data_IF_014988719217
#
_entry.id   IF_014988719217
#
_cell.length_a   1.000
_cell.length_b   1.000
_cell.length_c   1.000
_cell.angle_alpha   90.00
_cell.angle_beta   90.00
_cell.angle_gamma   90.00
#
_symmetry.space_group_name_H-M   'P 1'
#
loop_
_entity.id
_entity.type
_entity.pdbx_description
1 polymer ?
#
# COMPACT_ATOMS: atom_id res chain seq x y z
N UNK A 1 16.28 32.31 -12.55
CA UNK A 1 14.90 32.44 -12.92
C UNK A 1 14.63 31.36 -12.21
N UNK A 2 13.99 31.54 -10.92
CA UNK A 2 14.00 30.15 -10.34
C UNK A 2 12.62 30.08 -10.38
N UNK A 3 11.96 28.21 -11.07
CA UNK A 3 10.63 28.10 -11.22
C UNK A 3 10.61 27.25 -9.81
N UNK A 4 9.61 27.62 -8.40
CA UNK A 4 9.13 26.70 -7.36
C UNK A 4 8.23 26.21 -8.10
N UNK A 5 8.05 24.52 -8.32
CA UNK A 5 7.23 23.86 -8.74
C UNK A 5 6.53 23.70 -7.56
N UNK A 6 5.13 24.43 -7.48
CA UNK A 6 4.02 24.77 -6.86
C UNK A 6 3.50 22.66 -6.86
N UNK A 7 4.10 22.07 -6.15
CA UNK A 7 3.55 20.30 -6.39
C UNK A 7 1.88 20.95 -5.47
N UNK A 8 1.35 20.09 -6.41
CA UNK A 8 -0.33 20.90 -6.23
C UNK A 8 -0.98 20.37 -4.68
N UNK A 9 -0.91 21.62 -3.89
CA UNK A 9 -1.87 21.31 -2.87
C UNK A 9 -3.10 22.33 -2.43
N UNK A 10 -3.21 22.89 -4.13
CA UNK A 10 -4.51 23.66 -3.96
C UNK A 10 -5.51 23.54 -4.49
N UNK A 11 -5.75 22.76 -5.51
CA UNK A 11 -6.64 22.45 -5.88
C UNK A 11 -7.74 20.95 -5.55
N UNK A 12 -7.96 21.67 -3.94
CA UNK A 12 -9.24 20.95 -3.30
C UNK A 12 -9.98 21.61 -3.04
N UNK A 13 -9.93 22.71 -3.24
CA UNK A 13 -10.67 24.49 -3.15
C UNK A 13 -12.30 24.08 -3.80
N UNK A 14 -12.82 23.23 -4.93
CA UNK A 14 -13.62 22.84 -5.73
C UNK A 14 -14.12 21.58 -6.09
N UNK A 15 -14.49 20.89 -4.56
CA UNK A 15 -15.43 19.49 -4.80
C UNK A 15 -16.55 20.12 -3.81
N UNK A 16 -17.73 20.51 -4.66
CA UNK A 16 -18.72 20.68 -3.28
C UNK A 16 -19.49 19.80 -2.95
N UNK A 17 -19.24 18.76 -2.90
CA UNK A 17 -19.39 17.31 -1.82
C UNK A 17 -19.04 17.63 -0.64
N UNK A 18 -18.96 19.35 -0.01
CA UNK A 18 -19.04 19.73 1.32
C UNK A 18 -19.37 20.79 0.91
N UNK A 19 -20.45 21.33 0.25
CA UNK A 19 -21.59 22.26 -0.01
C UNK A 19 -22.39 22.50 0.91
N UNK A 20 -22.49 23.72 1.37
CA UNK A 20 -23.74 23.97 2.51
C UNK A 20 -25.16 23.88 2.30
N UNK A 21 -25.60 22.69 2.58
CA UNK A 21 -27.40 22.95 2.87
C UNK A 21 -27.92 23.24 4.39
N UNK A 22 -28.60 24.51 4.63
CA UNK A 22 -29.10 25.05 5.49
C UNK A 22 -29.52 24.66 6.20
N UNK A 23 -29.65 24.55 7.57
CA UNK A 23 -30.03 24.65 8.82
C UNK A 23 -31.02 23.61 8.73
N UNK A 24 -30.72 22.20 9.11
CA UNK A 24 -31.31 21.50 10.18
C UNK A 24 -30.57 20.80 11.32
N UNK A 25 -30.22 20.67 12.82
CA UNK A 25 -29.60 19.91 13.56
C UNK A 25 -28.49 18.95 13.41
N UNK A 26 -27.35 19.42 13.99
CA UNK A 26 -26.32 18.29 13.72
C UNK A 26 -26.05 17.32 12.53
N UNK A 27 -25.14 17.69 11.52
CA UNK A 27 -23.98 17.13 11.07
C UNK A 27 -23.06 17.22 11.69
N UNK A 28 -22.82 16.48 12.82
CA UNK A 28 -21.33 16.26 13.04
C UNK A 28 -20.60 15.59 12.56
N UNK A 29 -19.54 16.32 12.43
CA UNK A 29 -18.35 15.64 11.41
C UNK A 29 -18.15 14.21 12.02
N UNK A 30 -18.46 13.22 10.87
CA UNK A 30 -18.05 11.72 11.22
C UNK A 30 -16.83 11.10 11.67
N UNK A 31 -16.22 11.93 12.50
CA UNK A 31 -14.09 11.38 13.10
C UNK A 31 -14.81 9.89 13.17
N UNK A 32 -13.74 9.32 12.92
CA UNK A 32 -13.55 8.07 12.94
C UNK A 32 -14.06 8.31 14.40
N UNK A 33 -15.02 7.10 15.17
CA UNK A 33 -15.09 7.01 16.87
C UNK A 33 -14.58 5.76 17.11
N UNK A 34 -13.23 6.05 17.17
CA UNK A 34 -12.29 5.55 18.02
C UNK A 34 -12.76 4.61 19.71
N UNK A 35 -12.29 3.67 19.61
CA UNK A 35 -12.27 3.43 21.53
C UNK A 35 -11.45 4.16 22.43
N UNK A 36 -12.30 4.78 23.37
CA UNK A 36 -11.68 5.28 24.36
C UNK A 36 -10.31 4.86 25.00
N UNK A 37 -9.44 5.38 25.55
CA UNK A 37 -8.23 4.78 25.62
C UNK A 37 -8.11 3.65 26.83
N UNK A 38 -9.05 3.76 27.62
CA UNK A 38 -8.48 2.67 28.72
C UNK A 38 -9.45 1.40 27.96
N UNK A 39 -10.44 1.14 27.19
CA UNK A 39 -10.64 0.16 26.52
C UNK A 39 -9.48 -0.25 25.67
N UNK A 40 -8.47 0.72 24.94
CA UNK A 40 -7.60 -0.17 23.66
C UNK A 40 -6.75 -0.72 24.87
N UNK A 41 -6.47 -0.28 26.45
CA UNK A 41 -5.76 -0.61 26.85
C UNK A 41 -5.46 -2.24 26.94
N UNK A 42 -7.25 -2.82 27.50
CA UNK A 42 -7.29 -3.93 27.11
C UNK A 42 -7.90 -4.63 26.10
N UNK A 43 -7.56 -3.89 24.99
CA UNK A 43 -7.73 -4.87 23.46
C UNK A 43 -7.18 -5.51 23.03
N UNK A 44 -7.78 -6.93 22.91
CA UNK A 44 -6.99 -7.79 22.38
C UNK A 44 -7.11 -8.12 20.63
N UNK A 45 -6.17 -8.63 20.17
CA UNK A 45 -6.04 -9.06 18.57
C UNK A 45 -7.15 -9.61 18.20
N UNK A 46 -8.62 -9.43 17.66
CA UNK A 46 -9.13 -10.46 17.36
C UNK A 46 -8.99 -11.81 16.37
N UNK A 47 -9.58 -12.89 16.87
CA UNK A 47 -9.29 -13.89 16.13
C UNK A 47 -10.30 -14.27 15.42
N UNK A 48 -10.42 -13.86 13.75
CA UNK A 48 -11.45 -14.75 13.23
C UNK A 48 -11.40 -16.10 12.76
N UNK A 49 -12.18 -16.75 13.22
CA UNK A 49 -12.74 -17.94 12.61
C UNK A 49 -12.63 -18.26 11.06
N UNK A 50 -12.13 -18.81 10.57
CA UNK A 50 -12.12 -19.24 8.91
C UNK A 50 -13.45 -18.67 8.22
N UNK A 51 -13.46 -17.90 7.64
CA UNK A 51 -14.75 -17.72 6.80
C UNK A 51 -15.03 -18.43 5.24
N UNK A 52 -15.85 -18.48 5.21
CA UNK A 52 -16.47 -19.03 4.00
C UNK A 52 -15.55 -18.73 2.44
N UNK A 53 -13.95 -18.16 2.74
CA UNK A 53 -13.44 -17.45 1.78
C UNK A 53 -13.62 -19.04 0.73
N UNK A 54 -13.80 -18.81 -0.66
CA UNK A 54 -13.44 -19.28 -1.88
C UNK A 54 -11.70 -19.65 -1.96
N UNK A 55 -10.82 -19.25 -1.73
CA UNK A 55 -9.58 -19.15 -1.59
C UNK A 55 -9.40 -19.97 -0.09
N UNK A 56 -8.97 -20.98 -0.15
CA UNK A 56 -8.36 -21.63 1.12
C UNK A 56 -6.46 -21.96 1.54
N UNK A 57 -6.26 -21.48 -0.13
CA UNK A 57 -4.08 -22.01 0.02
C UNK A 57 -3.80 -20.67 -0.76
N UNK A 58 -3.19 -19.87 -0.48
CA UNK A 58 -2.46 -19.40 -1.05
C UNK A 58 -0.47 -19.76 -2.06
N UNK A 59 -0.81 -20.57 -2.82
CA UNK A 59 0.89 -20.35 -3.19
C UNK A 59 1.51 -19.76 -4.13
N UNK A 60 2.82 -19.27 -3.79
CA UNK A 60 3.93 -18.35 -4.32
C UNK A 60 4.60 -18.96 -5.40
N UNK A 61 4.84 -18.69 -6.73
CA UNK A 61 5.55 -19.05 -7.52
C UNK A 61 6.77 -18.87 -7.33
N UNK A 62 7.71 -19.34 -7.63
CA UNK A 62 9.46 -19.39 -7.21
C UNK A 62 10.00 -20.42 -8.78
N UNK A 63 11.45 -19.40 -8.62
CA UNK A 63 11.98 -20.43 -9.99
C UNK A 63 13.30 -20.75 -9.89
N UNK A 64 14.04 -20.85 -10.44
CA UNK A 64 15.18 -21.29 -10.29
C UNK A 64 15.86 -20.60 -11.86
N UNK A 65 17.47 -20.60 -11.22
CA UNK A 65 18.46 -19.64 -12.48
C UNK A 65 18.37 -19.93 -13.53
N UNK A 66 17.56 -20.95 -14.54
CA UNK A 66 17.42 -21.20 -15.52
C UNK A 66 16.39 -20.68 -16.32
N UNK A 67 15.76 -19.70 -15.87
CA UNK A 67 14.70 -18.51 -16.49
C UNK A 67 15.86 -17.90 -17.11
N UNK A 68 15.88 -17.67 -18.35
CA UNK A 68 16.34 -16.45 -18.66
C UNK A 68 15.50 -15.33 -18.78
N UNK A 69 15.98 -14.42 -18.45
CA UNK A 69 15.02 -13.02 -18.61
C UNK A 69 14.77 -12.59 -20.23
N UNK A 70 13.38 -13.16 -20.64
CA UNK A 70 13.20 -12.61 -21.92
C UNK A 70 12.59 -11.09 -21.84
N UNK A 71 14.24 -10.97 -22.82
CA UNK A 71 14.08 -9.81 -23.02
C UNK A 71 13.26 -9.65 -24.60
N UNK A 72 11.94 -9.59 -24.18
CA UNK A 72 11.55 -9.07 -25.18
C UNK A 72 11.57 -7.42 -25.67
N UNK A 73 12.04 -6.58 -26.47
CA UNK A 73 12.20 -5.52 -27.02
C UNK A 73 12.70 -4.26 -25.36
N UNK A 74 13.35 -4.70 -24.63
CA UNK A 74 14.02 -3.49 -24.11
C UNK A 74 13.38 -3.21 -22.83
N UNK A 75 12.80 -3.43 -22.71
CA UNK A 75 11.61 -2.54 -21.91
C UNK A 75 10.88 -3.51 -20.52
N UNK A 76 11.11 -4.54 -20.29
CA UNK A 76 10.06 -5.50 -19.07
C UNK A 76 10.69 -5.01 -17.82
N UNK A 77 9.94 -4.40 -17.04
CA UNK A 77 9.83 -4.25 -15.71
C UNK A 77 9.97 -5.90 -14.71
N UNK A 78 9.74 -6.82 -15.31
CA UNK A 78 10.20 -7.79 -14.94
C UNK A 78 11.55 -8.32 -14.66
N UNK A 79 11.66 -8.89 -13.34
CA UNK A 79 13.35 -9.23 -13.17
C UNK A 79 13.33 -10.73 -12.54
N UNK A 80 14.79 -11.02 -12.12
CA UNK A 80 14.72 -12.01 -10.85
C UNK A 80 13.48 -11.97 -9.84
N UNK A 81 12.95 -10.81 -9.22
CA UNK A 81 12.60 -10.62 -7.61
C UNK A 81 11.18 -11.08 -8.28
N UNK A 82 10.33 -10.72 -9.23
CA UNK A 82 9.05 -10.65 -9.85
C UNK A 82 8.93 -12.29 -10.92
N UNK A 83 9.70 -12.49 -11.63
CA UNK A 83 9.73 -13.83 -12.46
C UNK A 83 9.19 -13.07 -13.64
N UNK A 84 8.88 -13.56 -14.77
CA UNK A 84 8.05 -12.92 -15.94
C UNK A 84 6.96 -13.96 -16.04
N UNK A 85 5.93 -12.87 -15.83
CA UNK A 85 4.56 -13.65 -15.54
C UNK A 85 4.11 -13.27 -17.05
N UNK A 86 3.46 -14.18 -17.63
CA UNK A 86 3.19 -14.25 -19.11
C UNK A 86 1.51 -13.46 -18.29
N UNK A 87 1.29 -12.94 -20.06
CA UNK A 87 -0.54 -13.04 -20.26
C UNK A 87 -1.38 -13.84 -20.02
N UNK A 88 -0.95 -15.26 -20.32
CA UNK A 88 -1.93 -16.13 -19.71
C UNK A 88 -1.98 -16.94 -18.51
N UNK A 89 -0.79 -16.18 -17.97
CA UNK A 89 -0.79 -16.56 -16.26
C UNK A 89 -1.10 -15.46 -15.67
N UNK A 90 -1.56 -14.19 -15.97
CA UNK A 90 -2.29 -13.05 -15.53
C UNK A 90 -3.72 -13.51 -15.37
N UNK A 91 -3.90 -13.75 -16.72
CA UNK A 91 -5.26 -13.63 -16.81
C UNK A 91 -6.36 -15.60 -15.92
N UNK A 92 -4.72 -16.29 -15.96
CA UNK A 92 -5.79 -17.44 -15.00
C UNK A 92 -5.40 -17.30 -13.76
N UNK A 93 -4.61 -15.84 -12.91
CA UNK A 93 -4.20 -15.54 -11.81
C UNK A 93 -5.40 -15.21 -11.07
N UNK A 94 -6.48 -14.36 -12.05
CA UNK A 94 -7.62 -14.07 -11.71
C UNK A 94 -8.98 -14.90 -11.42
N UNK A 95 -8.52 -16.03 -11.63
CA UNK A 95 -9.59 -17.53 -11.43
C UNK A 95 -9.59 -17.72 -10.05
N UNK A 96 -10.63 -17.81 -9.42
CA UNK A 96 -10.30 -18.11 -8.07
C UNK A 96 -10.84 -19.95 -7.91
N UNK A 97 -9.95 -20.25 -6.96
CA UNK A 97 -9.95 -21.70 -6.93
C UNK A 97 -9.61 -21.99 -4.90
N UNK A 98 -9.94 -22.99 -4.51
CA UNK A 98 -9.42 -23.31 -2.92
C UNK A 98 -8.16 -23.30 -2.88
N UNK A 99 -7.17 -23.30 -3.94
CA UNK A 99 -5.69 -23.03 -4.29
C UNK A 99 -5.49 -22.60 -5.28
N UNK A 100 -4.52 -21.42 -4.88
CA UNK A 100 -4.65 -20.39 -5.85
C UNK A 100 -2.89 -19.99 -6.12
N UNK A 101 -2.37 -20.25 -7.55
CA UNK A 101 -1.10 -19.96 -8.02
C UNK A 101 -0.54 -18.82 -8.11
N UNK A 102 0.62 -17.81 -7.56
CA UNK A 102 0.35 -16.90 -8.14
C UNK A 102 1.75 -16.03 -7.93
N UNK A 103 2.14 -15.43 -8.62
CA UNK A 103 3.73 -14.27 -8.79
C UNK A 103 3.10 -13.54 -7.69
N UNK A 104 4.14 -12.61 -6.55
CA UNK A 104 3.80 -12.66 -5.80
C UNK A 104 5.05 -11.42 -5.06
N UNK A 105 5.93 -10.92 -5.93
CA UNK A 105 7.65 -11.29 -5.74
C UNK A 105 8.25 -12.10 -4.89
N UNK A 106 9.42 -11.70 -4.54
CA UNK A 106 10.29 -12.55 -4.04
C UNK A 106 10.16 -14.21 -4.70
N UNK A 107 10.39 -14.20 -6.58
CA UNK A 107 10.51 -15.17 -7.28
C UNK A 107 11.43 -16.14 -6.90
N UNK A 108 12.52 -15.41 -6.64
CA UNK A 108 13.94 -16.06 -6.78
C UNK A 108 14.89 -15.50 -5.74
N UNK A 109 15.67 -16.16 -5.17
CA UNK A 109 16.70 -15.70 -4.22
C UNK A 109 17.54 -14.61 -4.71
N UNK A 110 17.73 -14.79 -5.54
CA UNK A 110 19.16 -13.67 -6.24
C UNK A 110 18.11 -12.22 -6.43
N UNK A 111 16.83 -12.14 -6.59
CA UNK A 111 16.09 -11.51 -7.04
C UNK A 111 15.75 -9.88 -6.62
N UNK A 112 16.74 -9.73 -5.11
CA UNK A 112 17.14 -8.79 -4.43
C UNK A 112 15.98 -8.11 -3.44
N UNK A 113 16.17 -7.53 -2.78
CA UNK A 113 15.29 -6.63 -1.43
C UNK A 113 15.70 -7.80 -0.34
N UNK A 114 17.26 -7.64 -0.15
CA UNK A 114 17.61 -8.06 0.83
C UNK A 114 17.83 -7.48 2.23
N UNK A 115 17.09 -8.36 3.63
CA UNK A 115 17.08 -7.84 4.78
C UNK A 115 17.61 -8.59 5.24
N UNK A 116 18.34 -7.95 6.19
CA UNK A 116 19.42 -8.97 7.53
C UNK A 116 18.29 -10.29 7.84
N UNK A 117 18.73 -11.15 8.61
CA UNK A 117 18.55 -12.08 9.07
C UNK A 117 17.93 -12.38 10.43
N UNK A 118 19.05 -10.66 11.52
CA UNK A 118 18.03 -10.67 12.55
C UNK A 118 16.39 -9.74 12.57
N UNK A 119 16.12 -8.50 11.40
CA UNK A 119 15.19 -8.09 11.50
C UNK A 119 14.53 -9.34 10.64
N UNK A 120 14.46 -10.15 9.79
CA UNK A 120 13.90 -11.17 9.29
C UNK A 120 12.81 -12.04 10.75
N UNK A 121 13.72 -11.97 11.55
CA UNK A 121 13.50 -12.84 12.54
C UNK A 121 12.52 -12.09 13.33
N UNK A 122 12.73 -10.53 13.66
CA UNK A 122 11.95 -9.75 14.29
C UNK A 122 10.64 -9.36 13.71
N UNK A 123 10.55 -9.40 12.35
CA UNK A 123 9.57 -9.18 11.10
C UNK A 123 8.70 -10.15 11.55
N UNK A 124 8.83 -11.44 11.25
CA UNK A 124 8.81 -13.14 11.43
C UNK A 124 7.92 -13.17 13.19
N UNK A 125 8.03 -12.52 14.03
CA UNK A 125 7.54 -12.47 15.30
C UNK A 125 6.22 -11.37 15.26
N UNK A 126 5.77 -10.67 14.41
CA UNK A 126 5.40 -9.61 13.82
C UNK A 126 3.51 -10.32 14.23
N UNK A 127 2.97 -10.27 14.66
CA UNK A 127 1.58 -10.62 14.99
C UNK A 127 0.45 -9.21 14.16
N UNK A 128 0.72 -8.34 14.56
CA UNK A 128 0.26 -6.75 14.42
C UNK A 128 1.37 -5.66 13.33
N UNK A 129 1.60 -4.82 12.36
CA UNK A 129 2.42 -4.20 12.00
C UNK A 129 2.10 -2.54 11.46
N UNK A 130 2.43 -2.20 11.94
CA UNK A 130 2.21 -0.59 11.02
C UNK A 130 3.49 -0.37 10.27
N UNK A 131 3.40 -0.22 9.03
CA UNK A 131 4.71 -0.11 8.12
C UNK A 131 4.89 0.80 7.59
N UNK A 132 5.82 1.61 7.21
CA UNK A 132 6.41 2.78 6.07
C UNK A 132 7.41 2.63 5.43
N UNK A 133 7.72 2.84 4.30
CA UNK A 133 8.84 3.06 3.60
C UNK A 133 9.70 4.26 2.95
N UNK A 134 11.01 4.91 3.24
CA UNK A 134 11.09 5.86 2.26
C UNK A 134 12.55 5.52 1.47
N UNK A 135 12.55 5.30 0.07
CA UNK A 135 13.48 4.67 -0.71
C UNK A 135 14.12 6.19 -1.54
N UNK A 136 15.56 6.43 -1.94
CA UNK A 136 16.16 7.34 -2.60
C UNK A 136 15.99 8.80 -1.62
N UNK A 137 15.71 8.50 -0.15
CA UNK A 137 15.90 9.92 0.81
C UNK A 137 14.94 11.25 0.63
N UNK A 138 13.79 10.31 0.58
CA UNK A 138 12.76 11.74 -0.68
C UNK A 138 11.78 12.20 1.03
N UNK A 139 11.80 11.34 1.96
CA UNK A 139 10.98 11.64 3.29
C UNK A 139 11.76 11.54 4.43
N UNK A 140 11.11 12.38 4.97
CA UNK A 140 11.16 12.24 6.85
C UNK A 140 10.63 11.07 7.29
N UNK A 141 11.10 10.56 8.41
CA UNK A 141 11.14 9.40 9.38
C UNK A 141 9.74 10.36 10.32
N UNK A 142 8.53 10.91 10.09
CA UNK A 142 7.53 11.04 11.43
C UNK A 142 7.57 10.08 12.55
N UNK A 143 7.30 10.08 13.70
CA UNK A 143 7.11 9.63 15.29
C UNK A 143 5.80 8.93 14.69
N UNK A 144 5.42 7.89 15.04
CA UNK A 144 3.62 7.72 15.58
C UNK A 144 3.01 8.34 16.53
N UNK A 145 2.36 8.89 16.65
CA UNK A 145 1.94 9.80 18.06
C UNK A 145 0.30 9.24 18.37
N UNK A 146 -0.02 9.34 20.03
CA UNK A 146 -0.97 8.84 20.52
C UNK A 146 -1.35 7.12 20.32
N UNK A 147 -0.27 5.96 20.48
CA UNK A 147 -0.34 5.05 20.99
C UNK A 147 -0.32 5.02 22.30
N UNK A 148 -1.66 3.72 22.59
CA UNK A 148 -1.32 3.27 24.16
C UNK A 148 -0.39 2.40 24.04
N UNK A 149 -0.37 2.28 25.60
CA UNK A 149 0.55 1.54 26.36
C UNK A 149 0.63 -0.27 25.44
N UNK A 150 -0.62 -0.61 25.86
CA UNK A 150 -1.08 -1.97 24.91
C UNK A 150 -0.56 -1.92 23.18
N UNK A 151 -0.57 -0.88 22.69
CA UNK A 151 -0.56 -0.81 21.44
C UNK A 151 1.18 -1.08 21.25
N UNK A 152 1.62 -0.24 22.23
CA UNK A 152 3.32 -0.16 21.92
C UNK A 152 4.04 -1.76 21.79
N UNK A 153 3.17 -2.24 22.97
CA UNK A 153 3.69 -3.85 23.30
C UNK A 153 2.46 -4.70 22.51
N UNK A 154 1.81 -4.65 21.81
CA UNK A 154 1.62 -5.80 20.90
C UNK A 154 1.58 -5.28 18.98
N UNK A 155 2.07 -4.17 18.76
CA UNK A 155 2.17 -3.86 17.61
C UNK A 155 3.70 -3.61 17.40
N UNK A 156 4.38 -4.14 16.01
CA UNK A 156 5.51 -3.63 15.47
C UNK A 156 4.87 -2.56 14.37
N UNK A 157 6.32 -1.59 14.58
CA UNK A 157 6.44 -0.22 14.58
C UNK A 157 7.40 -0.46 12.90
N UNK A 158 7.27 -0.83 11.85
CA UNK A 158 8.88 -0.67 10.67
C UNK A 158 8.84 0.00 9.87
N UNK A 159 9.96 0.75 9.72
CA UNK A 159 9.92 1.79 8.80
C UNK A 159 11.31 0.78 7.76
N UNK A 160 10.86 0.69 6.19
CA UNK A 160 11.95 0.30 5.23
C UNK A 160 12.91 1.86 4.44
N UNK A 161 14.19 1.32 4.42
CA UNK A 161 14.91 2.34 3.78
C UNK A 161 15.78 1.65 3.10
N UNK A 162 16.52 2.46 2.31
CA UNK A 162 17.75 1.52 1.24
C UNK A 162 18.73 2.68 1.72
N UNK A 163 20.27 2.50 1.35
CA UNK A 163 21.05 3.21 1.67
C UNK A 163 21.45 4.37 1.73
N UNK A 164 20.78 5.07 0.74
CA UNK A 164 20.65 6.69 0.40
C UNK A 164 19.70 7.31 1.21
N UNK A 165 18.45 6.72 1.68
CA UNK A 165 17.94 7.27 3.29
C UNK A 165 18.18 7.05 3.87
N UNK A 166 18.84 6.28 4.44
CA UNK A 166 20.19 6.13 5.46
C UNK A 166 21.18 7.16 5.66
N UNK A 167 21.92 6.68 4.77
CA UNK A 167 22.88 8.44 4.43
C UNK A 167 22.36 9.72 4.72
N UNK A 168 21.26 9.57 4.33
CA UNK A 168 20.39 10.95 4.00
C UNK A 168 19.78 11.64 5.24
N UNK A 169 19.54 10.88 6.01
CA UNK A 169 18.70 10.70 7.66
C UNK A 169 20.31 10.69 8.35
N UNK A 170 20.93 10.27 8.41
CA UNK A 170 22.53 10.04 9.40
C UNK A 170 23.31 11.62 9.02
N UNK A 171 22.84 11.99 8.09
CA UNK A 171 23.81 13.47 7.47
C UNK A 171 22.71 14.69 8.42
N UNK A 172 20.96 14.51 8.52
CA UNK A 172 20.47 15.35 9.31
C UNK A 172 20.30 14.89 10.70
N UNK A 173 21.11 14.33 11.28
CA UNK A 173 21.28 13.68 12.72
C UNK A 173 20.28 12.72 13.29
N UNK A 174 19.35 12.10 12.45
CA UNK A 174 18.65 10.86 12.47
C UNK A 174 19.70 9.37 12.76
N UNK A 175 20.01 9.36 13.85
CA UNK A 175 20.74 8.19 13.66
C UNK A 175 20.40 7.16 14.16
N UNK A 176 20.04 5.12 13.89
CA UNK A 176 19.75 4.43 14.30
C UNK A 176 20.38 4.13 15.28
N UNK A 177 19.68 3.80 16.77
CA UNK A 177 20.42 3.03 18.11
C UNK A 177 20.81 2.39 17.66
N UNK A 178 21.47 1.61 18.83
CA UNK A 178 21.97 0.34 18.80
C UNK A 178 21.27 -0.62 18.65
N UNK A 179 19.94 -0.37 19.17
CA UNK A 179 18.87 -1.66 19.46
C UNK A 179 18.12 -1.85 17.94
N UNK A 180 18.57 -0.67 17.10
CA UNK A 180 18.33 -0.57 15.35
C UNK A 180 17.01 -0.40 15.23
N UNK A 181 16.49 0.65 16.53
CA UNK A 181 15.02 2.10 16.45
C UNK A 181 15.57 3.12 16.26
N UNK A 182 15.17 3.84 15.43
CA UNK A 182 14.56 5.42 15.86
C UNK A 182 13.26 5.38 16.44
N UNK A 183 12.89 6.32 17.50
CA UNK A 183 11.82 5.96 18.39
C UNK A 183 10.83 5.03 18.32
N UNK A 184 9.86 4.92 17.97
CA UNK A 184 9.15 3.90 17.91
C UNK A 184 9.45 3.02 16.40
N UNK A 185 9.93 3.34 16.01
CA UNK A 185 10.15 2.47 14.53
C UNK A 185 11.52 1.33 14.91
N UNK A 186 11.25 0.03 13.97
CA UNK A 186 12.19 -0.46 13.97
C UNK A 186 13.22 -0.56 12.39
N UNK A 187 14.14 0.29 12.38
CA UNK A 187 14.38 0.37 10.67
C UNK A 187 15.03 -0.41 10.20
N UNK A 188 14.51 -1.32 9.33
CA UNK A 188 14.87 -1.90 8.29
C UNK A 188 16.03 -1.32 6.70
N UNK A 189 17.20 -1.73 6.94
CA UNK A 189 18.11 -1.17 5.57
C UNK A 189 17.71 -2.15 4.98
N UNK A 190 16.82 -2.51 3.63
CA UNK A 190 17.21 -3.11 2.73
C UNK A 190 18.44 -2.90 1.43
N UNK A 191 18.70 -4.24 1.44
CA UNK A 191 20.02 -4.15 0.37
C UNK A 191 19.53 -4.68 -1.22
N UNK A 192 20.20 -4.04 -2.13
CA UNK A 192 19.96 -4.37 -3.51
C UNK A 192 18.56 -4.58 -3.70
N UNK A 193 17.98 -3.25 -4.15
CA UNK A 193 16.90 -3.19 -4.25
C UNK A 193 16.52 -3.17 -5.86
N UNK A 194 15.19 -4.26 -5.89
CA UNK A 194 14.68 -5.04 -7.76
C UNK A 194 14.93 -3.93 -8.74
N UNK A 195 13.99 -2.61 -8.49
CA UNK A 195 13.63 -2.37 -9.46
C UNK A 195 14.84 -0.57 -9.35
N UNK A 196 14.79 -0.07 -10.84
CA UNK A 196 15.63 1.48 -10.32
C UNK A 196 14.76 2.52 -9.63
N UNK A 197 13.21 2.06 -10.29
CA UNK A 197 12.41 3.07 -9.57
C UNK A 197 11.90 2.86 -8.48
N UNK A 198 12.29 4.04 -7.64
CA UNK A 198 12.36 3.80 -6.05
C UNK A 198 10.68 4.03 -5.90
N UNK A 199 9.61 4.18 -6.77
CA UNK A 199 8.90 4.32 -6.51
C UNK A 199 8.09 2.78 -6.24
N UNK A 200 8.66 1.89 -7.55
CA UNK A 200 7.91 0.93 -7.82
C UNK A 200 8.71 0.11 -6.36
N UNK A 201 10.14 -0.09 -5.65
CA UNK A 201 10.28 -0.22 -4.68
C UNK A 201 9.56 -0.34 -3.41
N UNK A 202 9.40 1.13 -3.46
CA UNK A 202 8.27 1.40 -2.07
C UNK A 202 6.72 0.40 -2.17
N UNK A 203 6.18 0.17 -3.83
CA UNK A 203 5.35 -0.96 -3.69
C UNK A 203 5.53 -2.39 -2.78
N UNK A 204 6.84 -2.76 -2.44
CA UNK A 204 7.21 -3.70 -1.93
C UNK A 204 6.30 -3.82 -0.51
N UNK A 205 6.58 -3.00 0.67
CA UNK A 205 6.32 -3.16 1.72
C UNK A 205 4.90 -2.82 1.78
N UNK A 206 4.18 -2.17 0.73
CA UNK A 206 2.82 -1.65 0.73
C UNK A 206 2.02 -2.49 0.38
N UNK A 207 2.44 -3.39 -0.84
CA UNK A 207 1.38 -4.69 -1.20
C UNK A 207 1.97 -5.90 -0.64
N UNK A 208 3.38 -6.12 -0.40
CA UNK A 208 4.04 -7.42 -0.50
C UNK A 208 3.98 -7.66 1.73
N UNK A 209 2.85 -6.89 2.62
CA UNK A 209 3.39 -6.64 3.93
C UNK A 209 3.32 -8.56 4.07
N UNK A 210 2.74 -9.19 3.68
CA UNK A 210 2.12 -10.61 4.01
C UNK A 210 3.21 -12.01 3.71
N UNK A 211 3.85 -11.42 2.90
CA UNK A 211 5.51 -11.82 2.27
C UNK A 211 7.09 -11.56 2.92
N UNK A 212 6.70 -10.44 3.69
CA UNK A 212 6.99 -9.94 4.68
C UNK A 212 7.22 -10.20 6.16
N UNK A 213 6.21 -10.35 6.96
CA UNK A 213 5.55 -10.37 7.50
C UNK A 213 4.55 -11.60 7.87
N UNK A 214 4.87 -13.05 7.60
CA UNK A 214 4.30 -14.29 7.46
C UNK A 214 3.37 -14.72 8.61
N UNK A 215 3.52 -14.12 9.63
CA UNK A 215 2.80 -14.30 10.80
C UNK A 215 2.00 -13.09 11.43
N UNK A 216 1.97 -12.12 10.28
CA UNK A 216 1.35 -10.73 10.93
C UNK A 216 -0.48 -10.78 10.33
N UNK A 217 -1.22 -11.31 11.54
CA UNK A 217 -2.69 -10.97 11.05
C UNK A 217 -2.97 -9.65 10.53
N UNK A 218 -2.55 -9.03 10.74
CA UNK A 218 -3.13 -7.47 10.44
C UNK A 218 -1.88 -6.80 10.28
N UNK A 219 -2.47 -5.51 9.00
CA UNK A 219 -1.22 -4.70 8.77
C UNK A 219 -1.95 -3.63 8.54
N UNK A 220 -1.18 -2.10 8.59
CA UNK A 220 -1.50 -1.28 8.36
C UNK A 220 0.01 0.07 7.71
N UNK A 221 -0.41 0.11 6.68
CA UNK A 221 0.57 0.75 5.86
C UNK A 221 -0.06 2.61 6.29
N UNK A 222 1.33 3.28 6.01
CA UNK A 222 1.04 4.54 6.29
C UNK A 222 2.28 4.93 5.18
N UNK A 223 1.65 5.82 4.05
CA UNK A 223 3.00 6.50 3.36
C UNK A 223 3.84 7.64 3.90
N UNK A 224 4.80 7.55 3.59
CA UNK A 224 5.69 8.35 4.45
C UNK A 224 6.05 9.65 4.65
N UNK A 225 5.31 10.11 3.55
CA UNK A 225 4.68 11.50 3.49
C UNK A 225 3.71 12.25 4.35
N UNK A 226 3.53 10.91 5.57
CA UNK A 226 2.29 11.11 6.44
C UNK A 226 2.26 10.84 7.97
N UNK A 227 2.46 11.76 8.87
CA UNK A 227 2.53 11.15 10.22
C UNK A 227 1.34 9.93 10.25
N UNK A 228 1.28 9.34 11.27
CA UNK A 228 0.39 8.08 11.93
C UNK A 228 0.26 8.89 13.14
N UNK A 229 -1.55 8.80 13.15
CA UNK A 229 -1.90 9.85 14.88
C UNK A 229 -2.92 9.05 15.69
N UNK A 230 -3.30 8.14 15.04
CA UNK A 230 -4.33 6.99 15.56
C UNK A 230 -3.66 6.07 15.99
N UNK A 231 -4.17 5.11 17.15
CA UNK A 231 -3.66 3.89 18.34
C UNK A 231 -4.29 2.81 17.17
N UNK A 232 -3.29 2.16 16.65
CA UNK A 232 -3.15 1.10 15.67
C UNK A 232 -4.52 0.29 15.95
N UNK A 233 -4.73 -0.14 17.41
CA UNK A 233 -5.89 -1.61 17.84
C UNK A 233 -7.12 -0.86 17.20
N UNK A 234 -7.33 0.73 18.01
CA UNK A 234 -8.43 1.63 18.09
C UNK A 234 -8.57 1.48 16.40
N UNK A 235 -7.71 1.97 15.28
CA UNK A 235 -7.74 1.55 14.40
C UNK A 235 -8.44 0.43 13.36
N UNK A 236 -7.70 -0.72 13.53
CA UNK A 236 -8.47 -1.85 13.46
C UNK A 236 -9.47 -2.34 13.94
N UNK A 237 -9.91 -1.87 14.66
CA UNK A 237 -11.55 -2.43 15.86
C UNK A 237 -12.49 -1.40 14.83
N UNK A 238 -12.46 -0.29 14.17
CA UNK A 238 -12.61 1.00 13.95
C UNK A 238 -12.81 0.78 12.45
N UNK A 239 -12.26 0.16 11.42
CA UNK A 239 -11.78 -0.15 10.24
C UNK A 239 -12.09 -1.65 9.28
N UNK A 240 -11.95 -2.09 10.65
CA UNK A 240 -11.93 -3.50 10.26
C UNK A 240 -12.97 -4.81 10.82
N UNK A 241 -12.93 -4.71 12.26
CA UNK A 241 -13.28 -5.45 13.14
C UNK A 241 -15.16 -4.39 13.44
N UNK A 242 -15.61 -4.09 13.93
CA UNK A 242 -16.90 -3.03 14.03
C UNK A 242 -17.46 -3.05 12.33
N UNK A 243 -16.71 -3.23 11.58
CA UNK A 243 -17.15 -2.84 9.81
C UNK A 243 -17.50 -4.10 9.29
N UNK A 244 -16.77 -5.52 10.05
CA UNK A 244 -16.60 -6.50 9.42
C UNK A 244 -16.22 -6.59 8.36
N UNK A 245 -15.29 -5.82 8.06
CA UNK A 245 -14.23 -5.86 6.79
C UNK A 245 -12.64 -6.36 7.09
N UNK A 246 -12.25 -6.72 5.92
CA UNK A 246 -10.91 -7.44 5.55
C UNK A 246 -10.19 -6.40 5.06
N UNK A 247 -10.51 -5.42 4.17
CA UNK A 247 -9.47 -4.22 4.17
C UNK A 247 -10.28 -2.94 3.66
N UNK A 248 -9.17 -2.14 4.35
CA UNK A 248 -9.53 -0.75 4.67
C UNK A 248 -9.10 0.21 3.99
N UNK A 249 -9.52 0.83 3.15
CA UNK A 249 -8.61 1.44 2.29
C UNK A 249 -8.58 3.29 1.76
N UNK A 250 -8.49 4.22 1.74
CA UNK A 250 -9.23 5.93 1.80
C UNK A 250 -9.35 6.27 0.40
N UNK A 251 -10.54 6.72 0.35
CA UNK A 251 -11.09 7.30 -1.23
C UNK A 251 -10.38 7.99 -1.84
N UNK A 252 -9.97 7.74 -3.06
CA UNK A 252 -9.74 9.04 -3.52
C UNK A 252 -10.64 10.78 -3.38
N UNK A 253 -9.71 11.73 -3.23
CA UNK A 253 -10.13 12.88 -3.50
C UNK A 253 -10.85 13.64 -4.47
N UNK A 254 -9.86 13.43 -5.39
CA UNK A 254 -10.35 14.24 -6.51
C UNK A 254 -11.20 13.68 -7.56
N UNK A 255 -11.05 12.13 -8.50
CA UNK A 255 -11.40 11.78 -9.47
C UNK A 255 -12.19 10.62 -8.94
N UNK A 256 -13.09 10.01 -9.66
CA UNK A 256 -13.68 8.35 -9.41
C UNK A 256 -13.79 7.70 -10.44
N UNK A 257 -13.05 8.04 -11.60
CA UNK A 257 -12.80 6.85 -12.92
C UNK A 257 -11.59 6.48 -13.14
N UNK A 258 -11.05 5.77 -13.41
CA UNK A 258 -9.45 4.89 -13.79
C UNK A 258 -9.38 6.01 -15.05
N UNK A 259 -10.08 6.56 -15.76
CA UNK A 259 -9.81 6.91 -16.92
C UNK A 259 -9.90 7.83 -17.17
N UNK A 260 -10.45 8.70 -16.13
CA UNK A 260 -10.23 10.39 -15.70
C UNK A 260 -8.89 10.05 -15.15
N UNK A 261 -8.40 9.32 -14.22
CA UNK A 261 -7.42 9.66 -13.46
C UNK A 261 -5.94 9.35 -14.51
N UNK A 262 -5.94 8.40 -15.28
CA UNK A 262 -4.91 8.18 -16.77
C UNK A 262 -4.92 9.50 -17.41
N UNK A 263 -5.81 10.70 -17.65
CA UNK A 263 -5.54 11.83 -17.75
C UNK A 263 -5.23 12.71 -17.04
N UNK A 264 -5.24 12.34 -15.29
CA UNK A 264 -4.74 13.27 -14.85
C UNK A 264 -2.90 12.77 -14.64
N UNK A 265 -2.64 11.75 -14.90
CA UNK A 265 -1.49 11.08 -13.92
C UNK A 265 -0.43 11.67 -15.37
N UNK A 266 -1.08 11.55 -16.89
CA UNK A 266 -0.92 11.92 -18.01
C UNK A 266 -0.32 13.89 -17.98
N UNK A 267 -1.04 14.32 -17.70
CA UNK A 267 -1.19 15.85 -17.35
C UNK A 267 -0.32 16.13 -16.22
N UNK A 268 -0.25 15.84 -15.67
CA UNK A 268 0.94 16.01 -14.05
C UNK A 268 2.22 15.63 -14.63
N UNK A 269 2.51 14.94 -15.48
CA UNK A 269 3.89 14.32 -16.00
C UNK A 269 4.45 13.31 -14.80
N UNK A 270 3.16 12.48 -14.28
CA UNK A 270 3.35 11.37 -13.32
C UNK A 270 3.94 9.74 -14.22
N UNK A 271 3.62 9.69 -15.12
CA UNK A 271 3.91 8.69 -16.28
C UNK A 271 4.15 9.66 -17.71
N UNK A 272 4.66 8.14 -18.49
CA UNK A 272 4.55 8.53 -19.77
C UNK A 272 3.15 8.68 -20.56
N UNK A 273 2.71 9.22 -21.57
CA UNK A 273 1.64 9.00 -21.99
C UNK A 273 1.21 7.37 -22.64
N UNK A 274 2.59 6.96 -23.02
CA UNK A 274 2.69 5.98 -23.72
C UNK A 274 2.59 4.53 -22.49
N UNK A 275 3.26 4.85 -21.89
CA UNK A 275 3.36 3.99 -20.68
C UNK A 275 1.81 3.75 -19.92
N UNK A 276 0.93 4.96 -19.78
CA UNK A 276 -0.23 5.17 -19.35
C UNK A 276 -1.40 4.45 -20.65
N UNK A 277 -0.94 4.44 -21.84
CA UNK A 277 -1.67 3.97 -22.73
C UNK A 277 -1.65 2.52 -22.96
N UNK A 278 -0.67 1.93 -22.94
CA UNK A 278 -0.24 0.59 -22.81
C UNK A 278 -1.61 -0.19 -21.63
N UNK A 279 -1.50 0.44 -20.44
CA UNK A 279 -2.29 0.11 -19.75
C UNK A 279 -3.81 0.29 -19.30
N UNK A 280 -4.06 1.33 -20.02
CA UNK A 280 -5.29 1.43 -20.14
C UNK A 280 -6.35 1.09 -21.66
N UNK A 281 -5.20 0.79 -22.68
CA UNK A 281 -5.50 -0.11 -23.48
C UNK A 281 -5.97 -1.97 -23.09
N UNK A 282 -4.90 -2.54 -22.48
CA UNK A 282 -5.22 -3.45 -22.38
C UNK A 282 -6.48 -3.28 -20.75
N UNK A 283 -6.68 -2.65 -19.81
CA UNK A 283 -7.80 -2.46 -19.34
C UNK A 283 -9.10 -2.21 -20.24
N UNK A 284 -9.34 -1.57 -21.09
CA UNK A 284 -10.73 -1.70 -22.17
C UNK A 284 -10.70 -2.79 -23.11
N UNK A 285 -9.66 -3.65 -23.05
CA UNK A 285 -9.58 -4.84 -24.07
C UNK A 285 -10.36 -5.97 -23.07
N UNK A 286 -9.82 -5.80 -21.59
CA UNK A 286 -10.24 -6.76 -20.80
C UNK A 286 -11.73 -6.24 -20.15
N UNK A 287 -12.52 -5.38 -21.03
CA UNK A 287 -13.67 -4.23 -20.45
C UNK A 287 -14.28 -3.80 -18.98
N UNK A 288 -12.72 -3.39 -18.27
CA UNK A 288 -13.20 -2.68 -17.40
C UNK A 288 -14.33 -1.58 -17.65
N UNK A 289 -14.83 -1.54 -17.05
CA UNK A 289 -16.19 -0.09 -16.89
C UNK A 289 -16.01 1.13 -17.31
N UNK A 290 -16.45 1.89 -17.30
CA UNK A 290 -16.11 3.77 -17.08
C UNK A 290 -16.97 3.66 -15.84
N UNK A 291 -17.94 3.03 -15.22
CA UNK A 291 -18.42 3.32 -14.07
C UNK A 291 -17.47 4.13 -12.79
N UNK A 292 -17.80 5.42 -12.51
CA UNK A 292 -17.10 5.74 -11.25
C UNK A 292 -17.41 5.37 -10.61
N UNK A 293 -18.03 4.44 -9.49
CA UNK A 293 -18.45 3.69 -8.27
C UNK A 293 -18.87 2.58 -8.55
N UNK A 294 -18.14 1.56 -7.81
CA UNK A 294 -18.50 0.15 -7.55
C UNK A 294 -19.43 -0.41 -6.64
N UNK A 295 -20.43 -0.75 -6.67
CA UNK A 295 -21.17 -1.07 -4.99
C UNK A 295 -21.70 0.21 -4.93
N UNK A 296 -21.79 1.10 -5.52
CA UNK A 296 -22.55 2.75 -4.90
C UNK A 296 -21.22 3.39 -4.37
N UNK A 297 -19.80 2.72 -4.00
CA UNK A 297 -18.57 3.27 -3.46
C UNK A 297 -17.72 3.94 -4.94
N UNK A 298 -16.98 5.27 -4.39
CA UNK A 298 -15.77 5.42 -5.38
C UNK A 298 -15.07 4.17 -5.81
N UNK A 299 -14.95 4.50 -6.84
CA UNK A 299 -14.07 3.40 -7.70
C UNK A 299 -12.62 3.50 -7.50
N UNK A 300 -11.88 4.49 -7.04
CA UNK A 300 -10.95 5.33 -7.03
C UNK A 300 -10.43 5.09 -5.50
N UNK A 301 -9.15 5.16 -5.01
CA UNK A 301 -8.81 5.24 -3.78
C UNK A 301 -7.44 5.60 -3.92
N UNK A 302 -6.90 6.59 -2.23
CA UNK A 302 -5.93 7.37 -2.47
C UNK A 302 -4.80 6.22 -2.02
N UNK A 303 -5.23 5.17 -1.63
CA UNK A 303 -4.39 4.21 -0.94
C UNK A 303 -2.93 4.48 -0.37
N UNK A 304 -2.96 5.83 0.80
CA UNK A 304 -1.96 6.30 1.11
C UNK A 304 -2.08 5.78 2.40
N UNK A 305 -3.28 5.29 3.41
CA UNK A 305 -3.47 4.38 4.47
C UNK A 305 -4.14 3.38 3.83
N UNK A 306 -4.00 2.22 4.51
CA UNK A 306 -4.12 0.84 4.26
C UNK A 306 -4.37 0.19 4.99
N UNK A 307 -5.34 -0.75 5.56
CA UNK A 307 -5.75 -1.53 7.02
C UNK A 307 -6.19 -2.38 6.12
N UNK A 308 -5.61 -3.85 6.67
CA UNK A 308 -5.58 -5.39 6.00
C UNK A 308 -5.76 -6.54 6.75
N UNK A 309 -6.72 -7.11 6.83
CA UNK A 309 -6.69 -8.38 7.54
C UNK A 309 -5.84 -9.34 6.68
N UNK A 310 -5.07 -9.98 7.27
CA UNK A 310 -4.00 -11.26 6.56
C UNK A 310 -4.99 -12.55 6.01
N UNK A 311 -5.24 -12.79 4.75
CA UNK A 311 -5.94 -13.84 4.96
C UNK A 311 -6.09 -14.48 3.39
N UNK A 312 -5.65 -15.80 3.06
CA UNK A 312 -5.70 -16.24 1.36
C UNK A 312 -6.02 -15.31 0.28
N UNK A 313 -7.11 -14.90 -0.29
CA UNK A 313 -7.53 -14.04 -0.48
C UNK A 313 -7.78 -12.38 -0.53
N UNK A 314 -7.19 -11.71 0.96
CA UNK A 314 -6.64 -10.53 0.74
C UNK A 314 -5.62 -10.61 0.40
N UNK A 315 -4.55 -11.19 0.84
CA UNK A 315 -3.03 -11.70 -0.17
C UNK A 315 -3.00 -11.87 -1.54
N UNK A 316 -4.01 -12.88 -1.82
CA UNK A 316 -3.69 -12.85 -3.04
C UNK A 316 -4.35 -11.44 -4.25
N UNK A 317 -5.49 -10.84 -3.92
CA UNK A 317 -5.67 -9.62 -4.19
C UNK A 317 -4.78 -8.37 -3.77
N UNK A 318 -3.56 -8.84 -3.34
CA UNK A 318 -2.49 -7.30 -2.80
C UNK A 318 -1.46 -8.21 -4.08
N UNK A 319 -1.18 -9.52 -4.00
CA UNK A 319 -0.23 -10.03 -4.83
C UNK A 319 -0.48 -9.52 -6.59
N UNK A 320 -2.09 -9.82 -6.82
CA UNK A 320 -2.26 -9.35 -8.32
C UNK A 320 -1.92 -8.00 -8.33
N UNK A 321 -2.64 -6.85 -7.38
CA UNK A 321 -1.92 -5.43 -7.09
C UNK A 321 -0.73 -5.23 -7.50
N UNK A 322 0.13 -5.70 -6.85
CA UNK A 322 1.17 -5.25 -7.10
C UNK A 322 1.88 -6.21 -8.41
N UNK A 323 1.61 -6.66 -9.04
CA UNK A 323 1.52 -7.59 -10.25
C UNK A 323 1.48 -6.91 -11.67
N UNK A 324 0.09 -6.11 -10.98
CA UNK A 324 -0.30 -4.49 -12.46
C UNK A 324 0.75 -3.76 -11.86
N UNK A 325 0.66 -3.16 -11.36
CA UNK A 325 2.02 -2.27 -10.81
C UNK A 325 2.95 -2.58 -11.49
N UNK A 326 3.76 -3.88 -11.22
CA UNK A 326 4.41 -3.69 -12.00
C UNK A 326 4.97 -4.34 -13.58
N UNK A 327 3.51 -4.80 -14.08
CA UNK A 327 3.65 -5.09 -15.35
C UNK A 327 3.39 -3.76 -16.15
N UNK A 328 2.90 -2.55 -15.54
CA UNK A 328 2.16 -1.62 -16.20
C UNK A 328 2.69 -0.10 -15.75
N UNK A 329 2.20 0.49 -14.52
CA UNK A 329 2.85 1.67 -14.22
C UNK A 329 3.05 1.74 -12.68
N UNK A 330 4.10 2.72 -12.14
CA UNK A 330 3.55 2.44 -10.73
C UNK A 330 3.01 3.89 -10.08
N UNK A 331 1.79 4.10 -10.74
CA UNK A 331 0.41 3.91 -10.65
C UNK A 331 -0.68 3.62 -10.16
N UNK A 332 -0.47 2.99 -8.60
CA UNK A 332 -1.58 2.40 -7.75
C UNK A 332 -2.90 2.80 -8.21
N UNK A 333 -2.84 3.72 -8.35
CA UNK A 333 -4.55 4.36 -8.48
C UNK A 333 -5.19 3.47 -10.17
N UNK A 334 -4.22 3.65 -10.65
CA UNK A 334 -4.82 2.78 -11.85
C UNK A 334 -4.62 1.23 -11.93
N UNK A 335 -4.20 0.83 -10.93
CA UNK A 335 -4.37 -0.59 -11.33
C UNK A 335 -5.49 -1.21 -9.85
N UNK A 336 -5.19 -0.18 -9.30
CA UNK A 336 -6.68 -0.87 -7.69
C UNK A 336 -7.71 -1.39 -8.15
N UNK A 337 -8.67 -0.25 -8.51
CA UNK A 337 -9.80 -0.24 -9.06
C UNK A 337 -10.32 -1.80 -10.22
N UNK A 338 -9.17 -1.47 -10.85
CA UNK A 338 -9.03 -3.12 -12.04
C UNK A 338 -8.93 -4.13 -11.24
N UNK A 339 -8.02 -4.27 -10.17
CA UNK A 339 -7.51 -5.64 -9.37
C UNK A 339 -9.22 -5.75 -8.97
N UNK A 340 -9.55 -4.83 -8.07
CA UNK A 340 -10.81 -4.69 -6.98
C UNK A 340 -12.42 -5.63 -8.29
N UNK A 341 -12.02 -4.76 -9.58
CA UNK A 341 -13.27 -5.15 -10.24
C UNK A 341 -12.96 -6.41 -11.06
N UNK A 342 -11.83 -7.05 -11.11
CA UNK A 342 -11.62 -7.96 -12.48
C UNK A 342 -11.65 -9.50 -11.15
N UNK A 343 -10.93 -9.45 -9.87
CA UNK A 343 -11.01 -10.36 -8.68
C UNK A 343 -12.50 -10.49 -7.77
N UNK A 344 -13.36 -10.90 -8.74
CA UNK A 344 -14.37 -11.39 -8.11
C UNK A 344 -13.83 -12.09 -6.79
N UNK A 345 -15.06 -11.72 -5.66
CA UNK A 345 -14.95 -12.40 -4.62
C UNK A 345 -14.49 -11.43 -3.10
N UNK A 346 -13.65 -10.05 -3.36
CA UNK A 346 -13.59 -9.63 -2.56
C UNK A 346 -14.43 -8.50 -1.93
N UNK A 347 -15.45 -9.34 -1.22
CA UNK A 347 -16.67 -8.44 -0.89
C UNK A 347 -16.47 -7.04 0.06
N UNK A 348 -15.97 -7.64 1.31
CA UNK A 348 -15.77 -7.20 2.35
C UNK A 348 -14.84 -5.42 2.75
N UNK A 349 -14.80 -4.78 1.69
CA UNK A 349 -14.13 -3.75 1.48
C UNK A 349 -14.48 -2.55 2.43
N UNK A 350 -13.90 -2.22 3.17
CA UNK A 350 -14.27 -0.66 3.05
C UNK A 350 -13.49 0.70 3.11
N UNK A 351 -14.03 1.09 1.89
CA UNK A 351 -13.30 2.13 1.49
C UNK A 351 -13.89 3.74 2.41
N UNK A 352 -12.95 4.42 3.08
CA UNK A 352 -13.53 5.47 3.97
C UNK A 352 -13.24 6.87 2.96
N UNK A 353 -13.69 7.52 3.33
CA UNK A 353 -13.53 9.09 2.88
C UNK A 353 -12.77 9.76 3.37
N UNK A 354 -12.05 10.53 2.95
CA UNK A 354 -10.69 11.67 2.73
C UNK A 354 -10.70 12.09 4.61
N UNK A 355 -11.66 12.79 5.07
CA UNK A 355 -11.92 12.75 6.44
C UNK A 355 -11.28 12.43 7.45
N UNK A 356 -11.76 10.98 7.18
CA UNK A 356 -11.67 9.74 8.25
C UNK A 356 -10.17 9.80 8.15
N UNK A 357 -9.65 9.42 6.26
CA UNK A 357 -7.90 9.72 6.33
C UNK A 357 -7.23 11.00 7.07
N UNK A 358 -7.49 12.17 6.69
CA UNK A 358 -7.53 12.91 7.67
C UNK A 358 -7.32 12.95 9.42
N UNK A 359 -8.15 12.12 9.98
CA UNK A 359 -8.44 11.75 11.17
C UNK A 359 -7.05 10.57 11.44
N UNK A 360 -6.67 9.63 10.31
CA UNK A 360 -5.97 8.68 11.02
C UNK A 360 -4.64 9.24 10.53
N UNK A 361 -4.15 10.41 10.10
CA UNK A 361 -2.32 11.02 9.65
C UNK A 361 -2.75 12.28 9.74
N UNK A 362 -1.57 13.20 9.87
CA UNK A 362 -1.17 14.58 9.50
C UNK A 362 -1.03 14.02 7.68
N UNK A 363 -1.04 15.17 7.61
CA UNK A 363 -0.11 15.17 5.75
C UNK A 363 1.11 15.99 6.11
N UNK A 364 1.91 15.89 5.63
CA UNK A 364 3.08 16.30 5.85
C UNK A 364 3.56 16.65 4.59
N UNK A 365 3.43 16.21 3.55
CA UNK A 365 4.16 16.35 2.25
C UNK A 365 5.35 15.33 1.87
N UNK A 366 5.83 15.88 0.59
CA UNK A 366 7.24 15.42 0.19
C UNK A 366 8.31 16.40 0.72
N UNK A 367 9.53 15.80 1.33
CA UNK A 367 10.33 16.83 1.56
C UNK A 367 11.20 17.39 0.48
N UNK A 368 12.00 16.00 -0.31
CA UNK A 368 12.67 16.14 -1.59
C UNK A 368 12.40 15.27 -2.53
N UNK A 369 12.85 15.04 -3.61
CA UNK A 369 12.47 14.69 -4.84
C UNK A 369 13.21 12.93 -4.69
N UNK A 370 12.59 12.23 -4.47
CA UNK A 370 13.77 10.80 -4.50
C UNK A 370 14.54 10.67 -5.69
N UNK A 371 16.24 10.09 -5.28
CA UNK A 371 17.34 9.91 -6.20
C UNK A 371 17.02 8.73 -6.50
N UNK A 372 17.13 8.45 -7.78
CA UNK A 372 17.34 7.63 -8.75
C UNK A 372 17.77 6.39 -8.12
N UNK A 373 17.92 5.13 -8.58
CA UNK A 373 19.15 4.13 -8.36
C UNK A 373 19.89 4.46 -9.28
N UNK A 374 21.59 4.69 -9.34
CA UNK A 374 22.38 4.83 -10.64
C UNK A 374 23.05 3.60 -11.09
#
# INVERSE_FOLDING_TARGET
>A
MRRQEHDGGDECLQDDSCGAYKMTAVALIEQVKLLPPEELEHLDILERKDSSSPVKKLVYLTGTDSSSPVRVNGTTRFNLFTGNQTFAERENSFQVSETVSVHCGFFNENGGFRIKDEDKKFMQSCQVVVSTCAFGGGDNLYQPIGMSKASTQKVCYVAFWDDVTLATQEAEGHKIGENGYIGKWRIVVVKNLPFVDQRLNGKIPKMLSHRLFPEAKYSIWVDSKSQFRRDPLGVLDALLWRTNSVLAISEHGARSSVYDEAKAVVKKHKATPEEVEVQINQYRHDKLPEDKRFNGKKALCEASVIVMEHTPLTNLFMCLWFNEVVRYTSRDQLSFPYVFWRLKGLKKVNTFPVCTRKDLVNSMGHVRKAKPLV
#
